data_IF_754436626386
#
_entry.id   IF_754436626386
#
_cell.length_a   1.000
_cell.length_b   1.000
_cell.length_c   1.000
_cell.angle_alpha   90.00
_cell.angle_beta   90.00
_cell.angle_gamma   90.00
#
_symmetry.space_group_name_H-M   'P 1'
#
loop_
_entity.id
_entity.type
_entity.pdbx_description
1 polymer ?
#
# COMPACT_ATOMS: atom_id res chain seq x y z
N UNK A 1 -25.26 -0.76 6.37
CA UNK A 1 -23.68 -1.06 6.66
C UNK A 1 -22.48 -0.62 6.27
N UNK A 2 -21.43 -0.30 6.57
CA UNK A 2 -20.08 0.26 6.01
C UNK A 2 -19.30 -0.73 6.12
N UNK A 3 -18.68 -0.94 4.88
CA UNK A 3 -17.15 -2.11 4.71
C UNK A 3 -16.21 -1.37 4.47
N UNK A 4 -15.02 -1.78 5.23
CA UNK A 4 -13.55 -0.91 5.18
C UNK A 4 -12.54 -2.40 4.58
N UNK A 5 -12.71 -3.29 3.70
CA UNK A 5 -12.38 -4.09 3.41
C UNK A 5 -11.26 -4.24 2.17
N UNK A 6 -10.18 -3.05 2.66
CA UNK A 6 -8.84 -2.84 2.03
C UNK A 6 -8.40 -3.56 1.08
N UNK A 7 -7.68 -5.12 0.70
CA UNK A 7 -7.39 -5.58 -0.69
C UNK A 7 -8.81 -6.13 -1.26
N UNK A 8 -9.78 -6.46 -0.76
CA UNK A 8 -11.01 -7.28 -1.15
C UNK A 8 -12.40 -6.12 -1.30
N UNK A 9 -11.86 -4.38 -1.08
CA UNK A 9 -13.02 -3.40 -1.45
C UNK A 9 -13.37 -3.52 -2.77
N UNK A 10 -12.49 -3.67 -3.73
CA UNK A 10 -13.21 -3.82 -5.07
C UNK A 10 -14.26 -5.25 -5.55
N UNK A 11 -13.87 -6.28 -5.00
CA UNK A 11 -14.13 -7.21 -5.15
C UNK A 11 -15.80 -7.12 -4.08
N UNK A 12 -15.86 -7.06 -2.82
CA UNK A 12 -16.61 -6.52 -2.19
C UNK A 12 -18.25 -5.69 -2.81
N UNK A 13 -17.34 -4.71 -2.95
CA UNK A 13 -18.23 -3.68 -3.55
C UNK A 13 -19.21 -4.51 -5.07
N UNK A 14 -18.58 -4.62 -6.16
CA UNK A 14 -19.07 -5.11 -7.08
C UNK A 14 -20.03 -6.57 -7.08
N UNK A 15 -19.43 -7.10 -6.11
CA UNK A 15 -20.91 -8.86 -5.57
C UNK A 15 -21.72 -7.61 -5.05
N UNK A 16 -22.20 -6.84 -4.10
CA UNK A 16 -23.04 -5.75 -4.00
C UNK A 16 -23.87 -5.09 -4.96
N UNK A 17 -23.32 -4.94 -6.09
CA UNK A 17 -23.95 -4.01 -7.20
C UNK A 17 -23.01 -2.59 -7.59
N UNK A 18 -22.41 -2.62 -7.22
CA UNK A 18 -21.48 -1.39 -7.34
C UNK A 18 -20.49 -1.76 -8.71
N UNK A 19 -20.26 -0.35 -9.29
CA UNK A 19 -19.62 -0.50 -10.58
C UNK A 19 -17.88 -1.17 -10.39
N UNK A 20 -17.55 -1.97 -11.54
CA UNK A 20 -16.29 -2.62 -10.94
C UNK A 20 -15.14 -1.44 -11.33
N UNK A 21 -15.29 -0.26 -11.67
CA UNK A 21 -14.21 0.68 -11.14
C UNK A 21 -13.90 1.24 -10.09
N UNK A 22 -13.22 1.96 -9.33
CA UNK A 22 -11.66 0.87 -9.65
C UNK A 22 -11.25 -0.40 -9.30
N UNK A 23 -10.70 -1.05 -9.54
CA UNK A 23 -9.96 -2.44 -9.37
C UNK A 23 -8.49 -1.99 -8.17
N UNK A 24 -8.65 -3.28 -7.46
CA UNK A 24 -7.44 -3.60 -7.05
C UNK A 24 -6.22 -3.82 -6.95
N UNK A 25 -5.07 -3.08 -7.25
CA UNK A 25 -4.15 -4.22 -7.65
C UNK A 25 -2.73 -4.46 -6.25
N UNK A 26 -2.80 -5.38 -6.16
CA UNK A 26 -1.93 -5.37 -4.35
C UNK A 26 -0.47 -5.19 -4.84
N UNK A 27 0.34 -4.44 -4.47
CA UNK A 27 1.41 -4.09 -4.48
C UNK A 27 2.31 -4.57 -3.03
N UNK A 28 2.79 -5.74 -3.37
CA UNK A 28 3.25 -5.85 -1.88
C UNK A 28 4.74 -5.05 -1.78
N UNK A 29 5.23 -4.45 -0.31
CA UNK A 29 6.26 -4.21 -0.42
C UNK A 29 6.65 -5.01 1.02
N UNK A 30 8.31 -5.07 0.86
CA UNK A 30 8.60 -5.63 2.07
C UNK A 30 9.95 -4.87 2.02
N UNK A 31 10.41 -4.85 3.76
CA UNK A 31 11.26 -4.02 4.51
C UNK A 31 12.99 -5.16 4.87
N UNK A 32 13.71 -4.42 4.88
CA UNK A 32 15.19 -5.30 5.81
C UNK A 32 15.08 -4.46 7.02
N UNK A 33 15.91 -5.63 8.09
CA UNK A 33 16.45 -4.87 9.14
C UNK A 33 18.33 -4.39 9.23
N UNK A 34 18.56 -3.16 9.81
CA UNK A 34 19.44 -3.67 10.23
C UNK A 34 19.99 -4.39 11.30
N UNK A 35 21.14 -5.15 11.58
CA UNK A 35 21.42 -6.00 12.54
C UNK A 35 21.58 -4.87 13.63
N UNK A 36 21.33 -5.29 15.14
CA UNK A 36 21.74 -4.83 16.31
C UNK A 36 23.21 -4.89 15.95
N UNK A 37 23.75 -3.44 17.30
CA UNK A 37 25.05 -3.09 17.07
C UNK A 37 25.12 -2.19 18.38
N UNK A 38 26.34 -2.56 18.86
CA UNK A 38 26.67 -1.44 20.37
C UNK A 38 27.24 -0.04 19.79
N UNK A 39 27.29 0.06 18.48
CA UNK A 39 27.59 1.36 17.77
C UNK A 39 25.89 2.50 17.90
N UNK A 40 26.34 3.74 17.75
CA UNK A 40 25.67 4.95 17.76
C UNK A 40 24.60 4.61 16.74
N UNK A 41 23.26 5.07 17.07
CA UNK A 41 22.14 5.02 16.29
C UNK A 41 22.14 6.13 14.82
N UNK A 42 22.42 5.35 13.76
CA UNK A 42 22.46 5.58 12.50
C UNK A 42 21.74 6.89 11.52
N UNK A 43 20.56 6.70 12.69
CA UNK A 43 19.31 7.80 12.35
C UNK A 43 18.79 8.37 13.54
N UNK A 44 18.02 9.48 14.07
CA UNK A 44 16.99 9.75 15.32
C UNK A 44 15.67 10.01 14.88
N UNK A 45 15.05 9.70 13.76
CA UNK A 45 13.70 9.77 12.91
C UNK A 45 13.64 9.17 11.58
N UNK A 46 12.48 9.19 11.08
CA UNK A 46 12.57 8.79 9.85
C UNK A 46 13.25 9.55 8.77
N UNK A 47 13.64 8.97 7.93
CA UNK A 47 13.66 9.60 6.64
C UNK A 47 13.39 9.27 5.07
N UNK A 48 12.94 9.75 4.54
CA UNK A 48 11.89 9.38 2.87
C UNK A 48 12.70 10.44 1.69
N UNK A 49 12.94 9.70 1.02
CA UNK A 49 13.27 10.32 -0.04
C UNK A 49 11.98 11.54 -0.87
N UNK A 50 12.33 12.87 -1.32
CA UNK A 50 11.30 13.24 -1.85
C UNK A 50 10.56 12.66 -2.55
N UNK A 51 9.20 12.83 -2.82
CA UNK A 51 8.03 11.93 -3.47
C UNK A 51 8.32 12.09 -5.09
N UNK A 52 8.37 11.24 -5.81
CA UNK A 52 7.64 11.49 -7.33
C UNK A 52 6.66 11.51 -6.88
N UNK A 53 5.89 12.75 -8.02
CA UNK A 53 4.48 13.08 -8.20
C UNK A 53 3.67 12.19 -9.23
N UNK A 54 4.14 11.41 -9.70
CA UNK A 54 3.58 10.02 -10.88
C UNK A 54 3.72 8.78 -9.84
N UNK A 55 4.71 8.82 -8.65
CA UNK A 55 4.91 7.32 -7.97
C UNK A 55 4.90 7.90 -6.49
N UNK A 56 4.05 8.74 -5.68
CA UNK A 56 4.55 9.17 -4.61
C UNK A 56 4.40 7.92 -3.39
N UNK A 57 4.43 6.67 -3.99
CA UNK A 57 4.66 5.79 -2.61
C UNK A 57 5.91 5.20 -2.95
N UNK A 58 6.66 5.71 -3.80
CA UNK A 58 7.82 4.75 -4.22
C UNK A 58 9.17 5.36 -3.72
N UNK A 59 10.09 4.43 -2.84
CA UNK A 59 10.96 4.70 -2.71
C UNK A 59 11.84 4.55 -1.62
N UNK A 60 12.73 3.68 -1.28
CA UNK A 60 13.62 3.65 0.21
C UNK A 60 13.71 4.65 1.25
N UNK A 61 12.25 4.08 2.50
CA UNK A 61 12.79 4.85 3.71
C UNK A 61 13.68 4.21 4.66
N UNK A 62 14.28 5.48 5.65
CA UNK A 62 14.85 4.61 6.74
C UNK A 62 13.67 4.36 8.07
N UNK A 63 13.33 3.75 8.59
CA UNK A 63 12.12 4.09 9.38
C UNK A 63 13.11 3.66 11.15
N UNK A 64 13.11 4.41 11.89
CA UNK A 64 13.39 4.19 13.05
C UNK A 64 12.34 3.27 14.04
N UNK A 65 12.39 2.53 14.70
CA UNK A 65 11.19 2.22 15.28
C UNK A 65 11.31 2.52 16.94
N UNK A 66 10.17 2.53 17.77
CA UNK A 66 10.12 2.60 18.74
C UNK A 66 10.84 1.54 19.44
N UNK A 67 10.97 0.71 19.49
CA UNK A 67 12.03 0.05 20.07
C UNK A 67 13.88 0.03 19.85
N UNK A 68 13.81 0.97 18.61
CA UNK A 68 15.36 1.72 18.31
C UNK A 68 15.51 0.54 17.16
N UNK A 69 15.17 -0.36 16.90
CA UNK A 69 15.10 -1.26 15.33
C UNK A 69 14.88 -0.30 14.51
N UNK A 70 16.03 -0.08 12.99
CA UNK A 70 16.49 0.03 12.12
C UNK A 70 15.48 -0.33 10.21
N UNK A 71 14.46 -0.03 9.92
CA UNK A 71 14.11 -0.99 8.86
C UNK A 71 13.87 -0.26 7.47
N UNK A 72 14.78 -0.32 6.59
CA UNK A 72 15.04 0.18 5.38
C UNK A 72 13.90 -0.56 4.16
N UNK A 73 13.03 0.09 3.52
CA UNK A 73 12.09 -0.21 2.44
C UNK A 73 10.65 0.48 2.73
N UNK A 74 10.13 0.61 1.78
CA UNK A 74 9.44 -1.07 1.23
C UNK A 74 10.63 -0.63 -0.38
N UNK A 75 9.97 -1.87 -0.54
CA UNK A 75 10.20 -2.54 -2.11
C UNK A 75 8.68 -2.28 -2.44
N UNK A 76 8.64 -2.12 -3.52
CA UNK A 76 7.03 -1.88 -4.06
C UNK A 76 7.00 -3.19 -5.63
N UNK A 77 6.19 -3.94 -5.66
CA UNK A 77 6.11 -4.85 -6.81
C UNK A 77 4.60 -5.13 -6.38
N UNK A 78 4.15 -5.90 -7.84
CA UNK A 78 3.38 -6.61 -7.94
C UNK A 78 2.89 -7.88 -7.32
N UNK A 79 2.11 -8.12 -6.70
CA UNK A 79 1.64 -9.18 -5.97
C UNK A 79 0.73 -10.39 -6.55
N UNK A 80 0.98 -11.59 -6.47
CA UNK A 80 0.52 -12.90 -7.20
C UNK A 80 -0.61 -13.27 -6.25
N UNK A 81 -0.97 -12.52 -5.05
CA UNK A 81 -2.05 -11.97 -4.46
C UNK A 81 -2.52 -11.45 -3.71
N UNK A 82 -3.89 -11.27 -3.43
CA UNK A 82 -4.20 -9.83 -2.37
C UNK A 82 -3.81 -10.31 -1.17
N UNK A 83 -3.58 -11.38 -0.53
CA UNK A 83 -3.34 -11.28 1.09
C UNK A 83 -1.77 -12.31 0.61
N UNK A 84 -0.58 -11.78 -0.30
CA UNK A 84 0.78 -12.39 -0.88
C UNK A 84 1.33 -11.39 0.14
N UNK A 85 1.45 -11.93 1.41
CA UNK A 85 2.39 -11.53 2.60
C UNK A 85 4.18 -12.07 2.24
N UNK A 86 4.13 -13.59 1.78
CA UNK A 86 5.07 -14.20 1.62
C UNK A 86 4.71 -13.86 0.30
N UNK A 87 6.34 -14.48 -0.88
CA UNK A 87 6.46 -14.70 -2.19
C UNK A 87 5.89 -15.70 -2.92
N UNK A 88 6.05 -16.73 -2.18
CA UNK A 88 5.30 -17.82 -2.54
C UNK A 88 3.61 -17.99 -2.94
N UNK A 89 2.96 -16.63 -1.85
CA UNK A 89 1.70 -17.07 -2.33
C UNK A 89 1.01 -16.31 -3.05
N UNK A 90 1.15 -17.17 -4.28
CA UNK A 90 -0.14 -16.94 -5.41
C UNK A 90 -1.54 -17.44 -5.51
N UNK A 91 -2.47 -16.73 -5.89
CA UNK A 91 -3.35 -17.36 -6.53
C UNK A 91 -4.11 -17.22 -7.94
N UNK A 92 -4.38 -17.95 -8.40
CA UNK A 92 -4.75 -18.10 -9.84
C UNK A 92 -5.77 -16.92 -10.09
N UNK A 93 -7.14 -16.97 -9.38
CA UNK A 93 -8.20 -15.61 -9.43
C UNK A 93 -7.49 -14.38 -9.55
N UNK A 94 -6.67 -13.99 -8.54
CA UNK A 94 -5.92 -12.78 -8.42
C UNK A 94 -5.27 -12.47 -9.23
N UNK A 95 -4.29 -13.51 -10.06
CA UNK A 95 -3.87 -13.37 -11.21
C UNK A 95 -4.54 -13.18 -12.47
N UNK A 96 -5.85 -13.69 -12.37
CA UNK A 96 -6.62 -13.61 -13.64
C UNK A 96 -7.14 -12.29 -13.58
N UNK A 97 -7.68 -11.63 -12.60
CA UNK A 97 -8.02 -10.45 -11.72
C UNK A 97 -7.40 -9.46 -12.62
N UNK A 98 -5.78 -9.73 -12.40
CA UNK A 98 -4.98 -8.85 -12.81
C UNK A 98 -4.74 -8.47 -14.26
N UNK A 99 -4.89 -10.04 -15.33
CA UNK A 99 -4.72 -9.80 -16.22
C UNK A 99 -6.03 -9.57 -16.95
N UNK A 100 -7.34 -9.49 -16.74
CA UNK A 100 -8.22 -8.97 -17.25
C UNK A 100 -8.19 -7.60 -17.04
N UNK A 101 -7.92 -7.06 -16.16
CA UNK A 101 -8.70 -5.51 -16.10
C UNK A 101 -7.13 -4.64 -16.82
N UNK A 102 -7.66 -4.01 -17.93
CA UNK A 102 -7.01 -3.39 -18.37
C UNK A 102 -6.15 -1.86 -17.80
N UNK A 103 -6.29 -1.51 -16.61
CA UNK A 103 -5.71 -0.76 -16.00
C UNK A 103 -4.28 -1.07 -15.60
N UNK A 104 -4.13 -2.28 -15.29
CA UNK A 104 -2.91 -2.75 -14.89
C UNK A 104 -1.59 -3.15 -16.23
N UNK A 105 -2.01 -3.10 -17.42
CA UNK A 105 -1.06 -3.38 -18.39
C UNK A 105 -0.86 -1.68 -18.66
N UNK A 106 -1.57 -1.02 -18.50
CA UNK A 106 -1.24 0.42 -19.03
C UNK A 106 -0.33 1.43 -17.56
N UNK A 107 -0.42 0.79 -16.66
CA UNK A 107 0.29 0.90 -14.98
C UNK A 107 1.81 -0.03 -15.42
N UNK A 108 1.78 -0.69 -16.22
CA UNK A 108 2.82 -2.18 -16.16
C UNK A 108 3.89 -1.04 -17.30
N UNK A 109 3.11 -0.61 -18.45
CA UNK A 109 3.63 -0.25 -19.71
C UNK A 109 3.91 1.15 -19.59
N UNK A 110 3.28 1.92 -18.24
CA UNK A 110 3.94 3.84 -17.85
C UNK A 110 5.01 3.44 -17.10
N UNK A 111 4.95 2.32 -15.72
CA UNK A 111 5.77 2.49 -14.98
C UNK A 111 6.95 0.96 -15.51
N UNK A 112 7.42 0.50 -16.28
CA UNK A 112 8.45 -0.40 -16.38
C UNK A 112 9.56 -0.18 -15.64
N UNK A 113 10.29 0.87 -15.79
CA UNK A 113 11.39 1.06 -15.73
C UNK A 113 11.38 1.11 -14.08
N UNK A 114 10.91 1.58 -13.49
CA UNK A 114 10.25 1.43 -12.20
C UNK A 114 10.18 0.25 -10.99
N UNK A 115 9.60 -0.84 -12.59
CA UNK A 115 9.08 -2.03 -12.05
C UNK A 115 10.65 -2.98 -12.10
N UNK A 116 11.68 -2.55 -13.08
CA UNK A 116 13.15 -3.23 -13.23
C UNK A 116 13.47 -2.89 -11.73
N UNK A 117 13.63 -1.51 -11.39
CA UNK A 117 14.77 -0.85 -10.55
C UNK A 117 14.01 -1.76 -8.90
N UNK A 118 12.75 -1.97 -8.45
CA UNK A 118 11.85 -2.08 -7.73
C UNK A 118 12.66 -3.90 -7.50
N UNK A 119 12.44 -4.55 -8.79
CA UNK A 119 12.63 -5.75 -8.93
C UNK A 119 14.32 -6.19 -8.57
N UNK A 120 15.05 -5.01 -8.93
CA UNK A 120 16.36 -4.97 -8.05
C UNK A 120 16.26 -4.98 -6.57
N UNK A 121 15.34 -4.41 -6.14
CA UNK A 121 15.29 -4.12 -4.25
C UNK A 121 14.91 -5.19 -3.82
N UNK A 122 13.53 -6.20 -4.50
CA UNK A 122 13.43 -7.43 -4.37
C UNK A 122 14.55 -8.34 -4.44
N UNK A 123 15.43 -8.81 -5.26
CA UNK A 123 16.35 -9.63 -5.64
C UNK A 123 17.40 -9.01 -5.03
N UNK A 124 17.97 -8.22 -4.57
CA UNK A 124 18.75 -7.73 -3.90
C UNK A 124 19.25 -6.92 -2.61
N UNK A 125 18.90 -7.61 -1.69
CA UNK A 125 19.31 -6.27 -0.19
C UNK A 125 20.38 -5.58 -0.43
N UNK A 126 21.16 -5.75 -0.91
CA UNK A 126 22.83 -5.19 -0.67
C UNK A 126 22.23 -3.51 -1.49
N UNK A 127 21.32 -4.04 -2.73
CA UNK A 127 21.03 -2.87 -3.79
C UNK A 127 19.84 -2.00 -2.58
N UNK A 128 19.30 -2.28 -1.73
CA UNK A 128 18.43 -1.78 -0.72
C UNK A 128 19.39 -1.13 -0.36
N UNK A 129 20.03 -1.77 0.25
CA UNK A 129 21.03 -0.64 1.50
C UNK A 129 22.05 0.15 1.02
N UNK A 130 22.38 0.13 -0.59
CA UNK A 130 23.25 0.74 -1.10
C UNK A 130 22.03 2.25 -1.53
N UNK A 131 20.88 2.00 -1.85
CA UNK A 131 19.90 3.17 -1.91
C UNK A 131 19.72 4.22 -0.37
N UNK A 132 19.22 3.17 0.12
CA UNK A 132 19.63 3.91 1.77
C UNK A 132 20.74 4.62 2.32
N UNK A 133 22.17 4.10 1.69
CA UNK A 133 22.99 4.64 2.15
C UNK A 133 23.32 6.02 1.32
N UNK A 134 22.84 6.25 0.51
CA UNK A 134 22.68 7.68 -0.94
C UNK A 134 22.05 8.83 0.23
N UNK A 135 21.10 8.14 1.52
CA UNK A 135 20.74 9.21 2.37
C UNK A 135 21.79 9.32 3.62
N UNK A 136 22.11 8.57 4.20
CA UNK A 136 23.09 7.81 5.38
C UNK A 136 24.00 7.37 5.00
N UNK A 137 25.31 7.50 4.64
CA UNK A 137 26.49 7.02 4.42
C UNK A 137 26.56 5.64 5.48
N UNK A 138 26.31 5.97 6.38
CA UNK A 138 27.04 5.12 7.71
C UNK A 138 26.20 3.66 7.31
N UNK A 139 25.18 3.83 6.68
CA UNK A 139 24.33 2.47 6.46
C UNK A 139 25.31 1.22 5.92
N UNK A 140 26.12 1.88 4.71
CA UNK A 140 26.88 0.95 4.11
C UNK A 140 27.71 0.08 4.77
N UNK A 141 28.26 0.78 5.74
CA UNK A 141 29.01 -0.70 6.70
C UNK A 141 28.27 -1.30 7.87
N UNK A 142 26.91 -0.92 7.64
CA UNK A 142 25.72 -1.58 8.63
C UNK A 142 25.72 -3.59 8.07
N UNK A 143 25.82 -4.20 9.20
CA UNK A 143 25.22 -5.13 8.48
C UNK A 143 24.05 -5.57 8.14
N UNK A 144 22.96 -6.13 7.45
CA UNK A 144 21.40 -6.49 7.69
C UNK A 144 21.25 -7.79 8.13
N UNK A 145 20.05 -7.56 9.25
CA UNK A 145 19.55 -8.76 9.89
C UNK A 145 18.82 -9.44 8.89
N UNK A 146 17.50 -10.09 9.63
CA UNK A 146 16.80 -10.60 8.88
C UNK A 146 15.69 -10.02 7.98
N UNK A 147 15.34 -10.64 7.23
CA UNK A 147 13.67 -9.67 6.27
C UNK A 147 12.79 -9.25 7.29
N UNK A 148 12.27 -8.09 7.15
CA UNK A 148 11.89 -7.74 8.30
C UNK A 148 9.61 -8.09 7.28
N UNK A 149 9.37 -7.18 8.09
CA UNK A 149 7.67 -7.32 7.62
C UNK A 149 7.51 -6.82 6.15
N UNK A 150 6.34 -7.84 6.05
CA UNK A 150 5.90 -7.48 4.05
C UNK A 150 4.73 -6.90 4.42
N UNK A 151 4.36 -5.99 4.12
CA UNK A 151 2.92 -5.76 3.44
C UNK A 151 2.38 -5.37 2.11
N UNK A 152 1.44 -5.71 1.98
CA UNK A 152 0.28 -5.35 0.60
C UNK A 152 -0.44 -4.51 0.80
N UNK A 153 0.10 -2.87 -0.02
CA UNK A 153 -1.16 -2.24 -0.04
C UNK A 153 -1.93 -1.83 -1.64
N UNK A 154 -3.07 -2.20 -0.91
CA UNK A 154 -4.77 -2.03 -2.02
C UNK A 154 -4.35 -0.78 -2.73
N UNK A 155 -3.79 -1.07 -3.98
CA UNK A 155 -3.70 0.23 -4.92
C UNK A 155 -5.08 0.41 -5.54
N UNK A 156 -5.71 1.29 -5.55
CA UNK A 156 -7.51 1.77 -6.55
C UNK A 156 -6.85 1.63 -8.04
N UNK A 157 -6.44 0.94 -9.20
CA UNK A 157 -6.61 1.58 -10.02
C UNK A 157 -7.55 1.55 -11.52
N UNK A 158 -7.77 2.47 -12.06
CA UNK A 158 -8.78 2.91 -12.86
C UNK A 158 -8.44 1.92 -14.12
N UNK A 159 -9.82 1.74 -14.69
CA UNK A 159 -9.50 0.96 -16.12
C UNK A 159 -8.66 1.81 -17.13
N UNK A 160 -9.07 3.25 -16.80
CA UNK A 160 -7.33 3.86 -18.15
C UNK A 160 -5.74 4.09 -17.61
N UNK A 161 -5.75 3.15 -16.33
CA UNK A 161 -4.54 3.18 -15.98
C UNK A 161 -4.60 4.22 -14.84
N UNK A 162 -5.29 5.11 -15.04
CA UNK A 162 -5.10 6.08 -13.39
C UNK A 162 -5.26 5.38 -12.38
N UNK A 163 -3.79 5.51 -11.58
CA UNK A 163 -3.67 5.42 -9.98
C UNK A 163 -4.72 6.20 -9.03
N UNK A 164 -5.43 6.31 -8.61
CA UNK A 164 -6.89 6.61 -7.90
C UNK A 164 -5.94 7.00 -6.48
N UNK A 165 -5.51 8.24 -6.46
CA UNK A 165 -5.03 9.02 -4.85
C UNK A 165 -5.94 9.87 -4.26
N UNK A 166 -7.08 9.56 -4.33
CA UNK A 166 -7.86 10.01 -3.60
C UNK A 166 -8.96 8.72 -2.85
N UNK A 167 -10.16 8.93 -2.24
CA UNK A 167 -11.05 8.38 -1.50
C UNK A 167 -11.82 8.05 -2.02
N UNK A 168 -12.04 6.96 -2.41
CA UNK A 168 -13.36 6.29 -3.53
C UNK A 168 -14.60 5.28 -2.28
N UNK A 169 -15.86 6.24 -2.43
CA UNK A 169 -16.70 5.69 -1.71
C UNK A 169 -17.94 5.37 -3.04
N UNK A 170 -18.54 4.38 -2.65
CA UNK A 170 -19.73 3.73 -3.27
C UNK A 170 -20.80 3.47 -2.33
N UNK A 171 -21.75 3.78 -2.84
CA UNK A 171 -22.83 3.51 -2.26
C UNK A 171 -23.79 2.37 -2.89
N UNK A 172 -24.43 1.29 -2.22
CA UNK A 172 -25.39 0.64 -3.12
C UNK A 172 -26.68 0.17 -2.09
N UNK A 173 -27.66 -0.18 -2.53
CA UNK A 173 -28.63 -0.44 -1.41
C UNK A 173 -28.38 -1.18 0.17
N UNK A 174 -28.84 -0.64 1.49
CA UNK A 174 -28.31 -1.02 2.34
C UNK A 174 -27.10 -1.32 2.99
N UNK A 175 -25.42 -0.66 2.01
CA UNK A 175 -24.21 -0.68 2.25
C UNK A 175 -23.54 0.48 1.43
N UNK A 176 -22.46 1.12 1.94
CA UNK A 176 -21.50 2.10 1.73
C UNK A 176 -20.09 1.25 1.58
N UNK A 177 -19.59 1.73 0.47
CA UNK A 177 -17.77 0.73 0.46
C UNK A 177 -17.44 1.56 0.10
N UNK A 178 -15.76 1.44 1.62
CA UNK A 178 -14.59 2.48 1.18
C UNK A 178 -13.76 1.35 0.40
N UNK A 179 -13.88 1.58 -1.15
CA UNK A 179 -13.31 1.10 -2.26
C UNK A 179 -11.62 1.23 -2.19
N UNK A 180 -11.44 2.99 -2.13
CA UNK A 180 -9.85 3.32 -2.06
C UNK A 180 -9.89 3.86 -0.66
N UNK A 181 -8.33 3.69 0.13
CA UNK A 181 -8.23 4.89 0.97
C UNK A 181 -6.55 5.14 0.96
N UNK A 182 -6.01 5.52 0.09
CA UNK A 182 -4.85 5.86 -0.20
C UNK A 182 -3.78 6.81 0.94
N UNK A 183 -2.83 6.30 0.95
CA UNK A 183 -1.75 6.87 1.74
C UNK A 183 -1.73 8.11 1.74
N UNK A 184 -2.22 8.72 2.97
CA UNK A 184 -1.67 8.67 4.30
C UNK A 184 -3.20 8.27 5.44
N UNK A 185 -4.23 7.50 4.89
CA UNK A 185 -5.22 6.81 5.35
C UNK A 185 -5.23 6.41 6.84
N UNK A 186 -3.49 5.76 7.34
CA UNK A 186 -4.06 5.98 8.37
C UNK A 186 -3.43 6.90 9.62
N UNK A 187 -2.84 7.59 9.04
CA UNK A 187 -3.13 9.04 9.76
C UNK A 187 -4.24 10.22 10.09
N UNK A 188 -5.26 9.76 8.37
CA UNK A 188 -6.43 10.24 8.22
C UNK A 188 -7.69 9.39 8.67
N UNK A 189 -7.47 8.53 9.28
CA UNK A 189 -8.43 7.63 9.54
C UNK A 189 -9.87 7.90 10.24
N UNK A 190 -9.24 8.73 11.23
CA UNK A 190 -10.52 9.62 12.46
C UNK A 190 -11.36 10.27 11.40
N UNK A 191 -10.73 11.48 10.54
CA UNK A 191 -11.45 11.91 9.96
C UNK A 191 -12.37 11.59 8.75
N UNK A 192 -11.59 10.24 7.93
CA UNK A 192 -12.17 9.42 7.33
C UNK A 192 -13.26 8.43 8.14
N UNK A 193 -13.44 8.16 9.40
CA UNK A 193 -14.45 7.76 10.24
C UNK A 193 -15.68 8.27 9.97
N UNK A 194 -15.55 10.15 10.51
CA UNK A 194 -16.40 11.22 10.80
C UNK A 194 -17.10 11.58 9.43
N UNK A 195 -15.83 11.54 8.39
CA UNK A 195 -16.87 11.40 6.94
C UNK A 195 -18.01 10.08 6.49
N UNK A 196 -17.49 9.39 6.54
CA UNK A 196 -18.10 8.17 6.43
C UNK A 196 -19.64 7.84 7.07
N UNK A 197 -19.37 8.25 8.73
CA UNK A 197 -20.57 8.61 9.59
C UNK A 197 -21.62 9.67 9.02
N UNK A 198 -21.29 10.85 8.95
CA UNK A 198 -21.92 11.82 7.99
C UNK A 198 -22.52 11.28 7.23
N UNK A 199 -21.90 11.01 6.22
CA UNK A 199 -22.68 10.26 4.75
C UNK A 199 -23.96 9.21 5.02
N UNK A 200 -23.67 7.99 6.06
CA UNK A 200 -24.59 7.31 6.47
C UNK A 200 -25.48 7.81 7.49
N UNK A 201 -25.42 8.64 7.91
CA UNK A 201 -26.84 9.58 8.63
C UNK A 201 -27.78 10.08 7.93
N UNK A 202 -27.45 10.32 6.63
CA UNK A 202 -28.01 10.81 5.78
C UNK A 202 -29.00 9.60 5.38
N UNK A 203 -28.89 8.75 5.38
CA UNK A 203 -29.99 7.34 4.27
C UNK A 203 -30.38 6.64 5.65
N UNK A 204 -30.36 7.32 7.07
CA UNK A 204 -30.82 6.73 8.77
C UNK A 204 -31.93 6.96 8.60
N UNK A 205 -32.23 8.22 8.76
CA UNK A 205 -33.63 9.26 8.85
C UNK A 205 -33.25 9.67 10.64
N UNK A 206 -34.14 10.48 10.98
CA UNK A 206 -34.27 10.91 12.23
C UNK A 206 -33.82 10.29 13.31
N UNK A 207 -33.18 10.24 13.96
CA UNK A 207 -32.86 8.85 15.35
C UNK A 207 -34.39 8.77 15.97
N UNK A 208 -34.86 7.51 16.16
CA UNK A 208 -36.20 7.20 16.74
C UNK A 208 -35.85 8.11 18.44
N UNK A 209 -36.98 8.18 18.94
CA UNK A 209 -36.81 8.89 19.91
C UNK A 209 -36.61 7.69 21.41
N UNK A 210 -35.47 7.61 22.35
CA UNK A 210 -35.56 6.57 22.87
C UNK A 210 -35.92 7.10 23.94
N UNK A 211 -37.30 6.96 24.10
CA UNK A 211 -38.31 6.60 25.29
C UNK A 211 -37.85 6.11 26.47
#
# INVERSE_FOLDING_TARGET
MVTCAGLWSDELAKRSGADDNPRIIPFRGAYVHLAASDQPPVVRGMVYPVPDPDLPFLGVHITRHISGEISIGPTAFVAGAKDAYTLSRVKLRDLWSLATWPGTWRVAKQFWRTAITELRFLLSRTAMKNAAAEFIPEIRHRALARAGAAGVRAQAVDRDGTLVDDFVISDVPGATHVRNAPSPAATSSFALARELVDRCETHLGPPEARE
#
